data_IF_165506899227
#
_entry.id   IF_165506899227
#
_cell.length_a   1.000
_cell.length_b   1.000
_cell.length_c   1.000
_cell.angle_alpha   90.00
_cell.angle_beta   90.00
_cell.angle_gamma   90.00
#
_symmetry.space_group_name_H-M   'P 1'
#
loop_
_entity.id
_entity.type
_entity.pdbx_description
1 polymer ?
#
# COMPACT_ATOMS: atom_id res chain seq x y z
N UNK A 1 19.34 59.52 -17.99
CA UNK A 1 19.35 58.66 -18.67
C UNK A 1 17.70 58.90 -18.94
N UNK A 2 17.33 58.76 -20.06
CA UNK A 2 15.87 58.23 -20.09
C UNK A 2 14.55 58.02 -19.59
N UNK A 3 13.30 58.86 -18.83
CA UNK A 3 12.65 57.56 -17.67
C UNK A 3 12.14 57.02 -18.25
N UNK A 4 11.01 56.99 -19.52
CA UNK A 4 10.91 56.12 -20.19
C UNK A 4 11.50 54.93 -20.38
N UNK A 5 13.05 55.07 -20.95
CA UNK A 5 13.75 54.36 -21.15
C UNK A 5 14.31 53.40 -19.82
N UNK A 6 14.33 53.80 -18.68
CA UNK A 6 14.82 53.25 -17.35
C UNK A 6 13.52 51.79 -17.48
N UNK A 7 12.29 53.06 -17.45
CA UNK A 7 10.90 51.68 -17.78
C UNK A 7 10.46 50.57 -18.40
N UNK A 8 11.01 50.76 -19.66
CA UNK A 8 11.16 50.03 -20.66
C UNK A 8 12.09 48.46 -20.69
N UNK A 9 13.77 48.88 -19.83
CA UNK A 9 14.01 48.11 -19.50
C UNK A 9 14.29 47.24 -18.56
N UNK A 10 13.15 47.71 -17.26
CA UNK A 10 12.85 47.27 -16.19
C UNK A 10 11.77 45.99 -16.56
N UNK A 11 10.77 46.12 -17.71
CA UNK A 11 9.94 45.71 -18.26
C UNK A 11 10.69 44.26 -19.16
N UNK A 12 11.59 44.63 -20.03
CA UNK A 12 12.52 43.44 -20.29
C UNK A 12 13.11 42.50 -19.81
N UNK A 13 14.06 43.58 -18.76
CA UNK A 13 14.62 42.58 -17.44
C UNK A 13 13.76 41.68 -17.23
N UNK A 14 12.38 42.17 -16.61
CA UNK A 14 11.24 40.85 -15.73
C UNK A 14 10.63 40.24 -16.89
N UNK A 15 10.78 40.59 -17.98
CA UNK A 15 10.34 38.95 -18.79
C UNK A 15 11.55 38.43 -19.29
N UNK A 16 12.38 38.81 -19.48
CA UNK A 16 13.79 38.03 -19.84
C UNK A 16 13.66 36.69 -18.76
N UNK A 17 13.83 37.43 -17.11
CA UNK A 17 13.58 36.44 -16.14
C UNK A 17 12.94 35.00 -15.63
N UNK A 18 11.29 36.38 -16.19
CA UNK A 18 10.17 35.12 -16.29
C UNK A 18 11.05 33.96 -17.45
N UNK A 19 11.42 34.23 -18.54
CA UNK A 19 11.22 33.28 -19.79
C UNK A 19 12.60 32.61 -19.01
N UNK A 20 13.33 32.67 -18.36
CA UNK A 20 14.35 31.76 -18.22
C UNK A 20 14.17 30.76 -16.92
N UNK A 21 13.23 31.39 -15.79
CA UNK A 21 12.13 30.53 -14.73
C UNK A 21 11.59 29.02 -15.72
N UNK A 22 10.70 29.71 -16.54
CA UNK A 22 10.05 29.17 -17.29
C UNK A 22 10.72 27.68 -18.04
N UNK A 23 11.69 28.02 -18.77
CA UNK A 23 12.65 27.08 -19.94
C UNK A 23 13.50 26.30 -18.95
N UNK A 24 13.80 27.20 -17.29
CA UNK A 24 14.41 25.77 -15.88
C UNK A 24 13.79 25.12 -15.53
N UNK A 25 12.08 25.59 -15.52
CA UNK A 25 11.27 24.40 -15.15
C UNK A 25 11.07 23.69 -16.21
N UNK A 26 10.73 23.80 -17.66
CA UNK A 26 10.66 23.23 -18.79
C UNK A 26 11.64 21.81 -18.77
N UNK A 27 12.87 22.41 -18.87
CA UNK A 27 14.12 21.48 -18.63
C UNK A 27 14.17 20.33 -17.31
N UNK A 28 13.84 20.93 -16.15
CA UNK A 28 13.84 19.63 -14.89
C UNK A 28 12.68 18.72 -15.32
N UNK A 29 11.48 19.56 -15.60
CA UNK A 29 9.97 18.11 -15.90
C UNK A 29 10.64 17.37 -17.37
N UNK A 30 10.91 17.68 -18.46
CA UNK A 30 11.92 16.88 -19.41
C UNK A 30 12.70 15.75 -19.28
N UNK A 31 12.85 15.59 -18.20
CA UNK A 31 13.37 14.42 -17.34
C UNK A 31 13.07 13.75 -16.42
N UNK A 32 11.88 13.87 -16.07
CA UNK A 32 11.23 13.37 -15.24
C UNK A 32 10.03 12.68 -15.52
N UNK A 33 9.83 12.16 -17.02
CA UNK A 33 9.13 10.74 -17.19
C UNK A 33 9.70 9.96 -17.94
N UNK A 34 9.76 9.05 -16.86
CA UNK A 34 9.87 7.45 -17.22
C UNK A 34 9.13 6.84 -16.22
N UNK A 35 7.57 6.71 -17.00
CA UNK A 35 7.12 5.80 -16.33
C UNK A 35 7.74 4.20 -16.61
N UNK A 36 7.71 3.58 -15.74
CA UNK A 36 8.15 2.22 -15.72
C UNK A 36 6.82 1.58 -17.05
N UNK A 37 7.21 1.30 -18.13
CA UNK A 37 6.07 0.88 -19.03
C UNK A 37 5.69 -0.63 -17.82
N UNK A 38 4.69 -1.25 -17.86
CA UNK A 38 4.00 -2.35 -17.36
C UNK A 38 3.97 -2.89 -18.45
N UNK A 39 5.28 -4.33 -18.62
CA UNK A 39 5.23 -5.21 -19.36
C UNK A 39 3.90 -6.06 -19.22
N UNK A 40 2.98 -6.13 -20.54
CA UNK A 40 2.25 -6.95 -20.52
C UNK A 40 2.31 -8.34 -19.67
N UNK A 41 1.29 -8.95 -19.24
CA UNK A 41 1.76 -10.28 -18.53
C UNK A 41 1.98 -11.31 -19.90
N UNK A 42 2.54 -11.83 -20.13
CA UNK A 42 2.91 -13.20 -20.75
C UNK A 42 1.89 -14.16 -19.93
N UNK A 43 0.78 -14.20 -20.69
CA UNK A 43 -0.05 -15.84 -20.51
C UNK A 43 0.76 -16.89 -21.23
N UNK A 44 1.34 -17.51 -20.21
CA UNK A 44 1.85 -18.93 -20.31
C UNK A 44 0.01 -20.00 -20.01
N UNK A 45 -0.42 -20.02 -21.12
CA UNK A 45 -1.51 -21.18 -21.76
C UNK A 45 -0.89 -22.18 -20.91
N UNK A 46 -1.41 -22.71 -19.70
CA UNK A 46 -1.45 -24.31 -18.81
C UNK A 46 -2.49 -24.68 -19.46
N UNK A 47 -2.60 -25.34 -20.48
CA UNK A 47 -3.60 -26.28 -21.24
C UNK A 47 -3.88 -27.08 -20.32
N UNK A 48 -4.53 -27.32 -18.63
CA UNK A 48 -4.64 -28.64 -18.53
C UNK A 48 -4.79 -28.81 -17.00
N UNK A 49 -5.62 -29.43 -16.15
CA UNK A 49 -4.90 -29.46 -14.53
C UNK A 49 -3.90 -31.09 -14.16
N UNK A 50 -2.87 -31.23 -13.48
CA UNK A 50 -2.17 -32.06 -13.47
C UNK A 50 -3.06 -33.27 -13.04
N UNK A 51 -3.04 -34.72 -13.92
CA UNK A 51 -3.87 -35.63 -13.02
C UNK A 51 -2.83 -36.46 -11.99
N UNK A 52 -3.69 -36.28 -11.33
CA UNK A 52 -3.30 -37.43 -10.11
C UNK A 52 -3.05 -38.75 -9.89
N UNK A 53 -1.86 -39.25 -10.35
CA UNK A 53 -1.56 -40.56 -10.43
C UNK A 53 -1.94 -41.37 -9.37
N UNK A 54 -2.72 -42.78 -9.45
CA UNK A 54 -3.29 -43.35 -8.64
C UNK A 54 -2.07 -44.37 -6.98
N UNK A 55 -2.39 -44.00 -6.25
CA UNK A 55 -1.90 -44.74 -5.14
C UNK A 55 -1.32 -45.80 -5.07
N UNK A 56 -0.09 -46.37 -5.52
CA UNK A 56 -0.09 -48.13 -5.17
C UNK A 56 0.19 -48.21 -3.65
N UNK A 57 -0.46 -49.28 -3.12
CA UNK A 57 -0.12 -49.72 -1.44
C UNK A 57 0.87 -50.56 -1.30
N UNK A 58 1.88 -49.92 -0.47
CA UNK A 58 3.39 -50.49 -0.34
C UNK A 58 2.92 -51.18 0.68
N UNK A 59 2.97 -52.52 1.23
CA UNK A 59 2.65 -53.46 3.05
C UNK A 59 4.52 -52.75 3.47
N UNK A 60 4.02 -52.91 4.56
CA UNK A 60 5.14 -52.52 5.30
C UNK A 60 6.56 -52.88 5.22
N UNK A 61 7.68 -52.42 4.62
CA UNK A 61 9.23 -52.80 4.67
C UNK A 61 9.89 -51.44 5.48
N UNK A 62 10.41 -51.89 6.38
CA UNK A 62 11.48 -50.91 7.09
C UNK A 62 11.77 -49.98 6.15
N UNK A 63 12.32 -48.76 6.54
CA UNK A 63 12.77 -47.68 5.31
C UNK A 63 14.53 -47.71 5.98
N UNK A 64 14.80 -47.48 4.94
CA UNK A 64 16.48 -47.71 4.35
C UNK A 64 16.95 -46.35 5.23
N UNK A 65 17.79 -45.98 5.37
CA UNK A 65 18.25 -44.54 6.20
C UNK A 65 18.26 -44.03 5.50
N UNK A 66 17.53 -43.02 5.82
CA UNK A 66 17.38 -41.38 5.41
C UNK A 66 15.60 -41.24 4.52
N UNK A 67 14.61 -42.37 4.89
CA UNK A 67 13.12 -42.16 4.80
C UNK A 67 12.34 -41.62 6.16
N UNK A 68 11.46 -40.39 6.06
CA UNK A 68 10.71 -40.23 6.99
C UNK A 68 9.56 -41.12 7.54
N UNK A 69 10.03 -41.17 9.14
CA UNK A 69 9.06 -42.47 9.83
C UNK A 69 7.19 -41.62 9.54
N UNK A 70 6.55 -42.12 9.71
CA UNK A 70 4.98 -41.37 9.68
C UNK A 70 4.76 -41.78 10.97
N UNK A 71 4.57 -40.55 11.65
CA UNK A 71 3.39 -40.28 12.84
C UNK A 71 4.92 -39.86 14.51
N UNK A 72 4.82 -38.57 14.07
CA UNK A 72 6.36 -38.15 14.96
C UNK A 72 5.26 -37.02 16.09
N UNK A 73 5.20 -37.33 17.24
CA UNK A 73 4.40 -36.99 18.07
C UNK A 73 4.95 -35.36 18.20
N UNK A 74 4.03 -34.48 18.72
CA UNK A 74 4.46 -32.99 18.48
C UNK A 74 5.05 -32.80 20.15
N UNK A 75 6.70 -32.81 19.34
CA UNK A 75 7.29 -32.30 20.88
C UNK A 75 8.69 -32.41 20.42
N UNK A 76 9.11 -33.12 19.66
CA UNK A 76 10.88 -32.85 18.55
C UNK A 76 10.75 -32.23 17.31
N UNK A 77 10.37 -30.88 16.85
CA UNK A 77 10.74 -29.89 15.64
C UNK A 77 12.10 -29.83 15.83
N UNK A 78 13.35 -30.38 14.69
CA UNK A 78 14.40 -30.58 14.54
C UNK A 78 14.53 -28.58 14.13
N UNK A 79 15.32 -27.70 14.22
CA UNK A 79 15.37 -26.56 13.45
C UNK A 79 15.98 -26.95 12.59
N UNK A 80 14.71 -26.53 11.45
CA UNK A 80 14.81 -26.63 10.47
C UNK A 80 16.33 -25.32 9.47
N UNK A 81 17.36 -25.81 9.50
CA UNK A 81 18.00 -25.04 8.61
C UNK A 81 17.36 -24.45 7.44
N UNK A 82 16.63 -23.28 7.16
CA UNK A 82 16.36 -22.55 5.71
C UNK A 82 16.95 -22.42 5.10
N UNK A 83 17.33 -23.15 3.67
CA UNK A 83 18.36 -22.14 2.69
C UNK A 83 18.61 -20.81 2.86
N UNK A 84 19.79 -20.61 2.29
CA UNK A 84 19.86 -19.08 2.57
C UNK A 84 18.73 -18.37 1.08
N UNK A 85 17.84 -17.27 2.31
CA UNK A 85 16.86 -17.00 0.62
C UNK A 85 15.76 -17.56 0.81
N UNK A 86 15.44 -18.59 1.59
CA UNK A 86 14.04 -19.04 2.47
C UNK A 86 13.25 -18.29 3.67
N UNK A 87 12.53 -17.12 3.25
CA UNK A 87 12.16 -16.44 4.41
C UNK A 87 11.05 -17.28 4.85
N UNK A 88 11.08 -18.08 5.93
CA UNK A 88 10.86 -18.55 6.58
C UNK A 88 8.74 -18.11 6.30
N UNK A 89 7.81 -18.83 5.95
CA UNK A 89 6.43 -18.63 6.20
C UNK A 89 6.11 -18.01 7.08
N UNK A 90 6.04 -16.50 7.23
CA UNK A 90 5.54 -16.15 8.59
C UNK A 90 3.82 -16.53 8.63
N UNK A 91 3.25 -17.00 9.92
CA UNK A 91 2.12 -17.57 9.80
C UNK A 91 1.22 -15.94 9.69
N UNK A 92 0.39 -15.34 8.53
CA UNK A 92 -0.08 -14.06 8.65
C UNK A 92 -1.35 -14.43 8.83
N UNK A 93 -1.88 -13.98 10.07
CA UNK A 93 -2.98 -13.45 10.72
C UNK A 93 -4.16 -12.91 10.03
N UNK A 94 -4.82 -13.02 9.19
CA UNK A 94 -5.62 -12.28 8.70
C UNK A 94 -7.07 -11.66 10.09
N UNK A 95 -7.03 -10.45 10.02
CA UNK A 95 -7.82 -9.65 11.27
C UNK A 95 -8.76 -9.36 10.99
N UNK A 96 -9.01 -8.29 9.72
CA UNK A 96 -9.71 -7.63 8.84
C UNK A 96 -10.34 -8.89 7.58
N UNK A 97 -12.20 -9.39 7.46
CA UNK A 97 -12.71 -9.91 6.82
C UNK A 97 -13.55 -8.74 5.92
N UNK A 98 -13.66 -7.69 6.21
CA UNK A 98 -14.57 -6.60 5.15
C UNK A 98 -13.44 -5.92 4.11
N UNK A 99 -14.35 -5.09 3.63
CA UNK A 99 -13.38 -4.69 2.33
C UNK A 99 -13.04 -3.53 3.10
N UNK A 100 -11.33 -3.06 2.88
CA UNK A 100 -10.86 -1.98 3.86
C UNK A 100 -10.55 -1.13 2.15
N UNK A 101 -10.73 0.57 2.58
CA UNK A 101 -10.34 1.43 2.10
C UNK A 101 -9.54 2.41 1.99
N UNK A 102 -8.37 2.94 1.56
CA UNK A 102 -7.46 4.08 1.87
C UNK A 102 -6.88 3.15 2.92
N UNK A 103 -6.31 1.80 3.33
CA UNK A 103 -5.33 1.47 3.95
C UNK A 103 -4.42 2.65 4.50
N UNK A 104 -4.03 2.97 5.88
CA UNK A 104 -2.65 3.76 6.23
C UNK A 104 -2.35 3.35 7.41
N UNK A 105 -0.88 3.11 7.47
CA UNK A 105 -0.09 2.98 8.49
C UNK A 105 0.42 4.33 9.36
N UNK A 106 0.08 4.69 10.51
CA UNK A 106 0.38 5.35 11.10
C UNK A 106 1.74 5.44 12.04
N UNK A 107 2.27 6.42 12.58
CA UNK A 107 4.17 6.72 12.77
C UNK A 107 3.92 5.77 14.65
N UNK A 108 2.91 5.76 15.04
CA UNK A 108 2.21 4.99 16.25
C UNK A 108 2.36 3.47 16.17
N UNK A 109 2.55 2.70 14.80
CA UNK A 109 2.28 1.31 14.58
C UNK A 109 0.98 1.19 14.48
N UNK A 110 -0.12 2.18 14.61
CA UNK A 110 -1.80 2.02 14.33
C UNK A 110 -2.40 1.70 12.80
N UNK A 111 -2.75 1.07 11.96
CA UNK A 111 -2.64 0.97 11.39
C UNK A 111 -4.64 2.04 10.88
N UNK A 112 -5.05 2.38 10.05
CA UNK A 112 -6.09 3.49 9.82
C UNK A 112 -6.73 2.77 8.73
N UNK A 113 -7.86 2.77 8.57
CA UNK A 113 -8.89 2.82 7.14
C UNK A 113 -10.22 3.19 7.54
N UNK A 114 -10.54 3.17 5.95
CA UNK A 114 -12.13 3.58 5.70
C UNK A 114 -13.04 2.31 4.93
N UNK A 115 -14.12 2.29 6.06
CA UNK A 115 -15.24 1.14 5.40
C UNK A 115 -16.15 1.77 4.49
N UNK A 116 -16.38 1.66 3.27
CA UNK A 116 -17.84 1.91 2.23
C UNK A 116 -18.45 1.68 2.46
N UNK A 117 -18.60 0.66 3.10
CA UNK A 117 -20.20 -0.22 3.37
C UNK A 117 -21.03 0.66 4.74
N UNK A 118 -20.39 0.73 5.77
CA UNK A 118 -20.84 1.82 6.75
C UNK A 118 -20.57 3.10 7.29
N UNK A 119 -19.63 3.50 5.98
CA UNK A 119 -19.30 4.83 5.90
C UNK A 119 -18.29 5.13 7.20
N UNK A 120 -17.75 4.38 7.52
CA UNK A 120 -17.10 4.84 9.23
C UNK A 120 -15.42 4.77 8.78
N UNK A 121 -14.91 5.52 10.02
CA UNK A 121 -13.34 5.34 10.35
C UNK A 121 -13.05 4.30 11.16
N UNK A 122 -12.14 3.53 11.13
CA UNK A 122 -11.03 2.42 11.79
C UNK A 122 -9.58 2.53 12.14
N UNK A 123 -9.80 2.10 13.19
CA UNK A 123 -8.25 1.78 13.34
C UNK A 123 -8.24 0.47 14.62
N UNK A 124 -7.01 -0.13 13.98
CA UNK A 124 -6.27 -1.23 14.55
C UNK A 124 -5.02 -1.25 15.27
N UNK A 125 -5.44 -1.01 17.04
CA UNK A 125 -4.65 -1.50 18.04
C UNK A 125 -3.40 -2.37 17.47
N UNK A 126 -2.81 -2.11 18.40
CA UNK A 126 -1.15 -3.31 18.62
C UNK A 126 -1.86 -4.48 18.75
N UNK A 127 -2.72 -4.45 19.85
CA UNK A 127 -3.29 -6.03 19.96
C UNK A 127 -4.20 -6.42 19.32
N UNK A 128 -4.72 -6.18 18.30
CA UNK A 128 -5.37 -6.65 16.97
C UNK A 128 -6.44 -5.86 17.26
N UNK A 129 -7.00 -5.12 17.42
CA UNK A 129 -8.86 -4.75 18.65
C UNK A 129 -9.02 -4.02 17.12
N UNK A 130 -10.11 -3.89 16.52
CA UNK A 130 -10.67 -2.85 15.24
C UNK A 130 -11.60 -1.48 16.98
N UNK A 131 -11.06 -0.94 16.67
CA UNK A 131 -12.01 0.09 17.32
C UNK A 131 -12.35 1.38 16.26
N UNK A 132 -13.59 2.23 16.14
CA UNK A 132 -14.12 3.31 15.43
C UNK A 132 -13.19 4.48 15.80
N UNK A 133 -12.88 5.14 14.89
CA UNK A 133 -12.09 6.54 14.89
C UNK A 133 -12.92 7.67 15.21
N UNK A 134 -14.57 7.47 15.15
CA UNK A 134 -15.16 8.74 14.96
C UNK A 134 -16.88 7.77 14.85
N UNK A 135 -17.66 8.38 15.45
CA UNK A 135 -19.10 8.45 15.92
C UNK A 135 -19.95 8.67 14.62
N UNK A 136 -19.15 9.64 13.95
CA UNK A 136 -20.16 9.84 13.36
C UNK A 136 -19.69 9.34 11.46
N UNK A 137 -20.50 9.25 10.76
CA UNK A 137 -20.69 8.83 8.93
C UNK A 137 -20.45 9.27 8.37
N UNK A 138 -19.01 9.10 7.69
CA UNK A 138 -18.96 9.88 6.35
C UNK A 138 -19.51 8.99 4.66
N UNK A 139 -20.25 9.32 4.66
CA UNK A 139 -21.12 9.22 3.08
C UNK A 139 -20.75 9.47 2.19
N UNK A 140 -20.30 8.24 1.35
CA UNK A 140 -19.39 8.02 -0.71
C UNK A 140 -18.18 9.00 -0.76
N UNK A 141 -17.58 8.54 0.58
CA UNK A 141 -16.34 9.26 0.75
C UNK A 141 -15.72 8.93 -0.55
N UNK A 142 -15.20 9.36 -2.13
CA UNK A 142 -14.24 9.07 -2.85
C UNK A 142 -12.75 8.63 -2.61
N UNK A 143 -12.09 9.87 -1.91
CA UNK A 143 -10.71 9.01 -1.65
C UNK A 143 -10.27 9.88 -0.12
N UNK A 144 -9.43 9.54 0.35
CA UNK A 144 -9.50 9.46 1.78
C UNK A 144 -7.73 9.90 1.67
N UNK A 145 -7.00 10.50 2.13
CA UNK A 145 -5.72 11.28 2.42
C UNK A 145 -5.48 11.55 4.30
N UNK A 146 -4.52 10.57 4.67
CA UNK A 146 -4.20 10.75 5.48
C UNK A 146 -3.02 11.45 5.77
N UNK A 147 -3.36 12.18 7.59
CA UNK A 147 -1.91 12.72 7.75
C UNK A 147 -1.29 11.75 8.89
N UNK A 148 0.47 12.15 8.47
CA UNK A 148 1.80 11.28 8.72
C UNK A 148 1.41 10.78 10.41
N UNK A 149 1.27 11.86 10.95
CA UNK A 149 1.70 12.07 12.42
C UNK A 149 -0.06 11.92 12.98
N UNK A 150 -0.72 12.11 13.23
CA UNK A 150 -1.52 12.45 13.97
C UNK A 150 -3.59 11.50 12.85
N UNK A 151 -4.35 11.51 13.50
CA UNK A 151 -5.43 10.97 12.91
C UNK A 151 -6.26 12.03 12.72
N UNK A 152 -5.77 12.52 11.83
CA UNK A 152 -5.95 13.45 10.91
C UNK A 152 -6.16 13.14 8.80
N UNK A 153 -7.31 13.10 8.61
CA UNK A 153 -7.41 13.09 6.85
C UNK A 153 -8.22 14.11 6.49
N UNK A 154 -7.99 13.96 5.00
CA UNK A 154 -8.32 14.87 4.05
C UNK A 154 -9.07 13.95 3.02
N UNK A 155 -10.94 14.29 3.31
CA UNK A 155 -12.04 13.36 3.02
C UNK A 155 -12.47 14.53 1.87
N UNK A 156 -12.06 14.22 0.23
CA UNK A 156 -12.78 14.19 -1.23
C UNK A 156 -14.10 13.38 -1.69
N UNK A 157 -15.14 13.62 -1.82
CA UNK A 157 -16.48 13.66 -2.03
C UNK A 157 -16.41 13.93 -3.82
N UNK A 158 -17.49 12.67 -4.59
CA UNK A 158 -17.66 13.34 -5.71
C UNK A 158 -18.31 14.59 -6.48
N UNK A 159 -18.65 15.37 -5.27
CA UNK A 159 -18.88 17.07 -5.81
C UNK A 159 -17.35 17.78 -5.45
N UNK A 160 -16.62 17.28 -5.55
CA UNK A 160 -14.98 17.79 -5.78
C UNK A 160 -14.76 18.32 -4.60
N UNK A 161 -16.10 18.69 -3.35
CA UNK A 161 -15.50 19.28 -1.86
C UNK A 161 -14.48 18.54 -1.30
N UNK A 162 -13.89 19.10 -0.61
CA UNK A 162 -12.93 18.71 0.24
C UNK A 162 -13.07 18.97 1.91
N UNK A 163 -12.99 18.12 2.67
CA UNK A 163 -13.29 18.30 4.56
C UNK A 163 -11.98 17.89 4.97
N UNK A 164 -11.20 18.52 5.77
CA UNK A 164 -10.28 17.66 7.01
C UNK A 164 -11.07 17.79 8.10
N UNK A 165 -10.80 16.56 8.24
CA UNK A 165 -11.33 16.23 9.68
C UNK A 165 -10.03 15.71 10.47
N UNK A 166 -10.19 15.97 12.02
CA UNK A 166 -9.63 15.74 13.19
C UNK A 166 -10.59 14.57 14.02
N UNK A 167 -9.74 13.56 13.57
CA UNK A 167 -10.77 12.07 14.29
C UNK A 167 -10.51 12.42 16.39
N UNK A 168 -9.59 13.10 16.35
CA UNK A 168 -9.20 12.75 17.94
C UNK A 168 -9.93 14.38 18.28
N UNK A 169 -10.56 15.51 17.53
CA UNK A 169 -11.10 16.29 17.92
C UNK A 169 -12.68 16.52 17.63
N UNK A 170 -13.32 15.55 17.11
CA UNK A 170 -14.48 15.00 15.86
C UNK A 170 -14.69 15.95 15.13
N UNK A 171 -14.05 17.23 15.05
CA UNK A 171 -14.18 18.44 14.26
C UNK A 171 -13.30 18.95 12.73
#
# INVERSE_FOLDING_TARGET
MNPALKRILLIILLLAVSALIGYGLFLLFRKATAVPGTKPPTTTEVTGLPSAGERTTTTEIAPPPGALVRGVTVGQLASQIAPAGFVPVQNVKQIITETVAYPSAANNGTFRYYNANDGKFYHLTADGQIKTLSDQTFYNVQQVTWAKNNDKAVLEYPDNSKIIYNFEKQK
#
